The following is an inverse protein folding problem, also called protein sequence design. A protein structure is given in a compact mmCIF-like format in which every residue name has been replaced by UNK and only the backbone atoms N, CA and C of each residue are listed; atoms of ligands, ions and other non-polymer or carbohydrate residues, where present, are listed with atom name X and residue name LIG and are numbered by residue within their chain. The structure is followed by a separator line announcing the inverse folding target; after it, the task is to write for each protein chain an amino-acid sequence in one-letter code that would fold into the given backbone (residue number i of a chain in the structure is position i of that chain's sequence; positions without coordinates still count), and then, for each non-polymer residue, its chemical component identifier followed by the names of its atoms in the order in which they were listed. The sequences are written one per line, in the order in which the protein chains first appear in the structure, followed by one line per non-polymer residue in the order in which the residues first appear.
data_IF_284442350702
#
_entry.id   IF_284442350702
#
_cell.length_a   1.000
_cell.length_b   1.000
_cell.length_c   1.000
_cell.angle_alpha   90.00
_cell.angle_beta   90.00
_cell.angle_gamma   90.00
#
_symmetry.space_group_name_H-M   'P 1'
#
loop_
_entity.id
_entity.type
_entity.pdbx_description
1 polymer ?
#
# COMPACT_ATOMS: atom_id res chain seq x y z
N UNK A 1 11.44 -21.86 15.42
CA UNK A 1 10.12 -21.10 15.70
C UNK A 1 9.50 -20.26 14.62
N UNK A 2 8.38 -21.10 13.93
CA UNK A 2 7.56 -20.80 12.66
C UNK A 2 7.01 -19.27 12.73
N UNK A 3 7.58 -18.33 11.87
CA UNK A 3 7.48 -16.65 11.65
C UNK A 3 6.04 -16.84 10.96
N UNK A 4 4.90 -16.90 11.30
CA UNK A 4 3.66 -16.29 11.19
C UNK A 4 3.41 -15.62 9.98
N UNK A 5 3.93 -14.22 10.98
CA UNK A 5 4.16 -13.00 10.04
C UNK A 5 4.70 -13.18 8.66
N UNK A 6 5.80 -13.75 8.35
CA UNK A 6 6.43 -13.62 7.37
C UNK A 6 5.58 -14.79 6.12
N UNK A 7 5.44 -15.75 7.21
CA UNK A 7 4.55 -16.86 6.04
C UNK A 7 2.98 -16.02 5.64
N UNK A 8 2.57 -15.05 6.11
CA UNK A 8 1.29 -14.59 5.46
C UNK A 8 1.75 -13.48 4.68
N UNK A 9 2.90 -12.43 5.39
CA UNK A 9 3.58 -11.87 3.55
C UNK A 9 3.72 -12.71 2.54
N UNK A 10 4.66 -13.65 2.66
CA UNK A 10 4.94 -14.58 1.39
C UNK A 10 3.55 -15.11 1.18
N UNK A 11 2.75 -15.59 1.31
CA UNK A 11 1.40 -16.27 1.20
C UNK A 11 0.72 -14.94 0.18
N UNK A 12 0.18 -13.81 0.80
CA UNK A 12 -0.34 -12.63 0.21
C UNK A 12 0.37 -12.41 -1.27
N UNK A 13 1.71 -12.30 -1.36
CA UNK A 13 2.48 -12.09 -2.22
C UNK A 13 2.86 -12.46 -3.22
N UNK A 14 3.05 -13.88 -2.72
CA UNK A 14 3.17 -15.32 -4.02
C UNK A 14 1.88 -15.59 -4.37
N UNK A 15 0.64 -15.87 -3.92
CA UNK A 15 -0.47 -16.46 -4.09
C UNK A 15 -1.61 -15.15 -3.79
N UNK A 16 -1.50 -14.17 -3.57
CA UNK A 16 -2.82 -13.69 -3.15
C UNK A 16 -3.82 -13.96 -2.53
N UNK A 17 -3.17 -14.69 -1.26
CA UNK A 17 -3.77 -15.80 -0.50
C UNK A 17 -3.86 -14.73 1.15
N UNK A 18 -4.60 -15.15 1.87
CA UNK A 18 -4.00 -14.72 3.79
C UNK A 18 -4.45 -15.64 4.15
N UNK A 19 -3.04 -16.33 4.80
CA UNK A 19 -3.27 -17.54 5.23
C UNK A 19 -3.01 -16.97 7.20
N UNK A 20 -3.63 -17.46 8.11
CA UNK A 20 -3.57 -17.01 9.48
C UNK A 20 -3.65 -18.20 10.40
N UNK A 21 -2.41 -18.60 11.19
CA UNK A 21 -2.35 -19.26 11.81
C UNK A 21 -2.96 -19.22 13.68
N UNK A 22 -3.43 -18.10 13.60
CA UNK A 22 -3.75 -18.23 15.18
C UNK A 22 -4.08 -16.61 15.37
N UNK A 23 -4.48 -16.25 16.50
CA UNK A 23 -5.39 -15.09 16.55
C UNK A 23 -3.66 -13.79 17.05
N UNK A 24 -3.06 -13.59 16.48
CA UNK A 24 -1.84 -13.31 16.78
C UNK A 24 -1.08 -11.40 16.66
N UNK A 25 -2.00 -11.11 17.25
CA UNK A 25 -1.66 -9.27 17.06
C UNK A 25 -0.20 -8.73 17.46
N UNK A 26 0.97 -9.53 18.02
CA UNK A 26 2.23 -8.64 18.03
C UNK A 26 3.27 -9.88 17.45
N UNK A 27 4.07 -9.19 16.93
CA UNK A 27 5.50 -9.98 16.72
C UNK A 27 6.42 -9.53 17.66
N UNK A 28 7.15 -10.95 17.89
CA UNK A 28 8.46 -10.41 18.51
C UNK A 28 9.54 -9.07 17.30
N UNK A 29 10.63 -8.75 17.95
CA UNK A 29 11.81 -8.31 17.34
C UNK A 29 12.31 -9.31 16.32
N UNK A 30 12.53 -10.73 16.37
CA UNK A 30 13.13 -11.77 15.73
C UNK A 30 12.63 -12.03 14.73
N UNK A 31 10.82 -12.12 14.77
CA UNK A 31 10.05 -12.05 13.59
C UNK A 31 10.05 -10.64 12.98
N UNK A 32 10.47 -9.35 13.12
CA UNK A 32 10.18 -8.66 12.52
C UNK A 32 11.91 -8.43 12.08
N UNK A 33 12.73 -8.65 12.44
CA UNK A 33 14.18 -8.39 11.47
C UNK A 33 13.72 -9.83 10.34
N UNK A 34 13.41 -10.90 10.26
CA UNK A 34 12.79 -11.64 9.28
C UNK A 34 12.21 -11.36 8.05
N UNK A 35 11.40 -10.53 8.41
CA UNK A 35 10.18 -9.70 7.79
C UNK A 35 11.10 -8.46 7.19
N UNK A 36 12.03 -7.76 7.55
CA UNK A 36 12.41 -6.86 7.12
C UNK A 36 13.46 -7.30 5.81
N UNK A 37 14.47 -8.49 6.36
CA UNK A 37 15.00 -9.31 5.51
C UNK A 37 14.52 -9.60 4.20
N UNK A 38 13.54 -10.45 4.15
CA UNK A 38 12.84 -10.86 3.39
C UNK A 38 12.21 -9.72 2.16
N UNK A 39 11.17 -8.28 3.22
CA UNK A 39 11.26 -7.42 2.34
C UNK A 39 11.87 -6.11 1.64
N UNK A 40 13.47 -6.34 1.92
CA UNK A 40 14.46 -5.60 1.62
C UNK A 40 14.87 -6.88 0.33
N UNK A 41 15.23 -7.77 -0.13
CA UNK A 41 15.14 -8.95 -0.50
C UNK A 41 13.88 -8.68 -1.82
N UNK A 42 12.95 -8.62 -1.65
CA UNK A 42 11.24 -8.36 -2.26
C UNK A 42 11.68 -6.83 -3.00
N UNK A 43 12.22 -5.98 -2.22
CA UNK A 43 12.59 -4.26 -3.09
C UNK A 43 13.74 -4.07 -3.87
N UNK A 44 14.35 -5.10 -3.32
CA UNK A 44 15.61 -5.40 -4.99
C UNK A 44 15.22 -6.12 -5.64
N UNK A 45 14.82 -6.87 -5.73
CA UNK A 45 13.89 -8.11 -6.92
C UNK A 45 12.88 -6.89 -7.82
N UNK A 46 12.05 -5.66 -6.88
CA UNK A 46 11.14 -5.14 -8.02
C UNK A 46 11.81 -4.02 -8.27
N UNK A 47 12.57 -3.99 -7.85
CA UNK A 47 13.24 -2.35 -8.33
C UNK A 47 14.22 -2.57 -9.63
N UNK A 48 14.82 -3.72 -9.79
CA UNK A 48 15.64 -3.72 -10.91
C UNK A 48 14.38 -3.06 -12.25
N UNK A 49 13.31 -3.21 -11.87
CA UNK A 49 12.57 -2.94 -13.22
C UNK A 49 11.76 -1.27 -13.13
N UNK A 50 12.67 -0.63 -12.02
CA UNK A 50 12.05 0.50 -11.63
C UNK A 50 12.31 1.65 -12.33
N UNK A 51 11.94 2.97 -13.16
CA UNK A 51 12.31 3.93 -13.75
C UNK A 51 13.36 4.63 -12.72
N UNK A 52 14.14 5.36 -13.64
CA UNK A 52 15.73 6.48 -13.12
C UNK A 52 16.09 5.94 -12.13
N UNK A 53 16.77 7.08 -11.34
CA UNK A 53 16.77 6.54 -9.66
C UNK A 53 16.21 5.91 -9.31
N UNK A 54 16.70 4.76 -8.24
CA UNK A 54 15.85 4.33 -7.79
C UNK A 54 16.03 4.86 -6.23
N UNK A 55 15.11 4.90 -5.38
CA UNK A 55 14.94 5.49 -4.43
C UNK A 55 15.32 4.34 -3.24
N UNK A 56 16.39 4.19 -2.30
CA UNK A 56 16.66 2.91 -1.47
C UNK A 56 15.19 2.93 -0.34
N UNK A 57 15.40 1.08 -0.56
CA UNK A 57 14.83 0.98 0.95
C UNK A 57 14.69 1.13 2.39
N UNK A 58 13.80 1.37 2.65
CA UNK A 58 12.60 2.08 3.87
C UNK A 58 12.32 0.73 4.78
N UNK A 59 13.43 0.13 5.76
CA UNK A 59 12.82 -0.73 6.55
C UNK A 59 12.47 -0.36 7.81
N UNK A 60 11.92 0.96 8.35
CA UNK A 60 10.71 1.48 8.74
C UNK A 60 9.77 1.32 8.35
N UNK A 61 9.45 1.85 7.55
CA UNK A 61 8.22 2.20 6.57
C UNK A 61 7.71 0.78 5.81
N UNK A 62 8.87 -0.17 5.07
CA UNK A 62 8.48 -1.22 5.42
C UNK A 62 7.92 -2.35 6.32
N UNK A 63 8.35 -2.19 7.70
CA UNK A 63 8.00 -3.19 8.75
C UNK A 63 6.82 -2.71 8.72
N UNK A 64 6.78 -1.37 9.13
CA UNK A 64 5.07 -0.42 9.46
C UNK A 64 3.99 -1.39 8.35
N UNK A 65 3.99 -0.51 7.19
CA UNK A 65 3.57 -1.38 6.62
C UNK A 65 3.02 -2.97 6.33
N UNK A 66 3.70 -4.03 6.74
CA UNK A 66 3.81 -5.15 6.60
C UNK A 66 3.05 -5.40 8.09
N UNK A 67 3.55 -4.72 9.45
CA UNK A 67 2.38 -5.26 10.31
C UNK A 67 0.84 -4.56 10.34
N UNK A 68 1.07 -3.41 9.69
CA UNK A 68 -0.58 -3.01 9.41
C UNK A 68 -1.18 -3.78 8.87
N UNK A 69 -0.75 -4.45 7.64
CA UNK A 69 -1.42 -5.23 6.97
C UNK A 69 -1.69 -6.55 7.69
N UNK A 70 -0.79 -6.80 8.44
CA UNK A 70 -0.75 -8.41 9.29
C UNK A 70 -1.57 -8.02 10.08
N UNK A 71 -1.88 -6.86 11.00
CA UNK A 71 -3.11 -6.86 11.75
C UNK A 71 -4.25 -6.78 11.27
N UNK A 72 -4.52 -5.78 10.28
CA UNK A 72 -5.61 -6.02 9.23
C UNK A 72 -6.22 -6.84 8.89
N UNK A 73 -4.99 -7.90 8.33
CA UNK A 73 -5.77 -9.53 8.32
C UNK A 73 -6.71 -10.06 9.47
N UNK A 74 -5.42 -10.15 10.58
CA UNK A 74 -6.22 -11.00 11.71
C UNK A 74 -7.48 -10.15 12.39
N UNK A 75 -7.48 -8.90 12.45
CA UNK A 75 -8.68 -8.30 12.72
C UNK A 75 -10.27 -8.78 11.64
N UNK A 76 -9.66 -8.66 10.13
CA UNK A 76 -10.74 -9.67 9.31
C UNK A 76 -11.25 -10.61 9.91
N UNK A 77 -10.29 -11.80 10.28
CA UNK A 77 -11.17 -12.88 10.96
C UNK A 77 -11.36 -13.38 12.47
N UNK A 78 -10.87 -11.81 13.23
CA UNK A 78 -10.96 -12.48 14.73
C UNK A 78 -11.03 -11.11 15.02
N UNK A 79 -12.18 -10.77 14.79
CA UNK A 79 -12.83 -9.27 15.11
C UNK A 79 -13.37 -9.50 16.62
N UNK A 80 -12.75 -9.23 17.57
CA UNK A 80 -12.42 -9.33 19.23
C UNK A 80 -12.57 -7.52 19.74
N UNK A 81 -11.93 -7.00 19.48
CA UNK A 81 -11.15 -6.05 19.85
C UNK A 81 -12.30 -4.88 19.61
N UNK A 82 -11.97 -3.89 20.66
CA UNK A 82 -13.04 -2.49 20.83
C UNK A 82 -12.21 -1.35 20.19
N UNK A 83 -13.23 -0.96 19.67
CA UNK A 83 -12.57 0.84 19.13
C UNK A 83 -11.34 1.39 19.29
N UNK A 84 -11.16 1.53 21.15
CA UNK A 84 -9.99 2.09 21.33
C UNK A 84 -8.75 1.53 21.28
N UNK A 85 -8.92 0.05 21.27
CA UNK A 85 -8.34 -0.97 20.98
C UNK A 85 -7.39 -0.51 19.57
N UNK A 86 -8.00 -0.01 18.34
CA UNK A 86 -8.25 -0.30 16.88
C UNK A 86 -6.64 0.41 16.79
N UNK A 87 -6.80 2.02 17.72
CA UNK A 87 -5.82 2.94 17.48
C UNK A 87 -4.04 2.33 17.90
N UNK A 88 -4.04 1.55 18.80
CA UNK A 88 -3.27 0.84 19.60
C UNK A 88 -2.15 -0.06 18.51
N UNK A 89 -3.24 -0.63 17.75
CA UNK A 89 -2.81 -1.92 16.84
C UNK A 89 -2.03 -1.33 15.37
N UNK A 90 -2.90 -0.26 15.01
CA UNK A 90 -3.20 0.21 13.68
C UNK A 90 -2.37 1.49 14.00
N UNK A 91 -0.89 1.73 14.66
CA UNK A 91 -0.70 3.30 14.67
C UNK A 91 -0.32 4.25 13.43
N UNK A 92 -0.59 5.12 13.63
CA UNK A 92 0.26 6.23 12.11
C UNK A 92 1.99 5.59 12.29
N UNK A 93 2.15 5.59 11.03
CA UNK A 93 3.90 5.72 10.59
C UNK A 93 4.32 7.59 11.18
N UNK A 94 5.48 6.76 11.99
CA UNK A 94 6.01 7.85 12.90
C UNK A 94 7.41 8.22 12.17
N UNK A 95 7.94 8.10 11.34
CA UNK A 95 8.79 8.13 10.60
C UNK A 95 8.65 9.35 9.49
N UNK A 96 9.56 10.22 8.75
CA UNK A 96 9.47 11.12 7.79
C UNK A 96 9.54 10.16 6.01
N UNK A 97 8.10 10.60 6.05
CA UNK A 97 7.07 9.88 4.50
C UNK A 97 8.12 10.69 3.67
N UNK A 98 8.87 9.79 3.10
CA UNK A 98 10.04 9.75 1.65
C UNK A 98 9.68 8.89 1.07
N UNK A 99 10.11 9.67 -0.66
CA UNK A 99 10.16 8.73 -1.49
C UNK A 99 10.48 6.69 -1.45
N UNK A 100 11.31 6.81 -0.64
CA UNK A 100 11.88 5.50 -0.18
C UNK A 100 11.00 4.70 0.69
N UNK A 101 10.30 5.74 1.32
CA UNK A 101 8.97 5.17 2.36
C UNK A 101 8.30 4.86 1.83
N UNK A 102 7.66 5.52 0.66
CA UNK A 102 5.97 5.00 -0.17
C UNK A 102 6.67 3.45 -0.90
N UNK A 103 7.74 3.65 -1.41
CA UNK A 103 7.78 2.38 -2.44
C UNK A 103 8.35 1.48 -1.23
N UNK A 104 8.84 0.94 -0.11
CA UNK A 104 8.99 0.17 1.30
C UNK A 104 7.55 -0.15 1.35
N UNK A 105 6.76 0.74 2.07
CA UNK A 105 5.43 0.74 3.15
C UNK A 105 4.52 0.05 1.58
N UNK A 106 4.93 0.42 0.02
CA UNK A 106 3.75 -0.09 -0.94
C UNK A 106 3.83 -1.92 -1.32
N UNK A 107 4.85 -2.47 -0.64
CA UNK A 107 5.13 -3.79 -0.79
C UNK A 107 4.33 -4.64 0.40
N UNK A 108 3.31 -4.06 0.97
CA UNK A 108 2.64 -4.64 2.01
C UNK A 108 1.05 -3.93 1.87
N UNK A 109 1.22 -2.59 1.82
CA UNK A 109 -0.21 -1.74 1.79
C UNK A 109 -0.83 -1.78 0.38
N UNK A 110 -0.07 -2.27 -0.46
CA UNK A 110 -0.95 -2.52 -2.18
C UNK A 110 -1.86 -3.44 -1.92
N UNK A 111 -2.22 -4.23 -0.65
CA UNK A 111 -2.80 -5.20 -0.70
C UNK A 111 -4.42 -4.73 0.69
N UNK A 112 -4.11 -3.89 0.90
CA UNK A 112 -5.13 -3.19 2.23
C UNK A 112 -6.15 -3.03 1.28
N UNK A 113 -6.24 -2.69 0.27
CA UNK A 113 -7.62 -2.03 -0.81
C UNK A 113 -8.69 -3.25 -0.51
N UNK A 114 -7.98 -4.48 -0.62
CA UNK A 114 -8.60 -5.83 -0.94
C UNK A 114 -8.92 -6.22 0.78
N UNK A 115 -8.56 -6.12 1.58
CA UNK A 115 -8.69 -6.06 2.79
C UNK A 115 -10.02 -5.49 3.62
N UNK A 116 -10.06 -3.98 2.72
CA UNK A 116 -11.14 -3.08 3.70
C UNK A 116 -12.62 -3.39 2.64
N UNK A 117 -12.61 -4.13 1.31
CA UNK A 117 -13.24 -4.55 0.47
C UNK A 117 -14.24 -5.68 0.71
N UNK A 118 -13.13 -6.87 1.86
CA UNK A 118 -13.29 -7.68 2.88
C UNK A 118 -14.28 -7.32 3.47
N UNK A 119 -13.94 -5.97 4.55
CA UNK A 119 -14.16 -5.61 6.14
C UNK A 119 -15.86 -4.91 5.38
N UNK A 120 -15.92 -4.84 4.37
CA UNK A 120 -16.96 -3.68 3.73
C UNK A 120 -18.25 -4.53 2.93
N UNK A 121 -17.70 -5.90 2.84
CA UNK A 121 -18.32 -6.92 2.74
C UNK A 121 -19.93 -7.54 3.68
N UNK A 122 -18.74 -7.77 4.76
CA UNK A 122 -18.82 -8.84 6.00
C UNK A 122 -19.53 -7.19 6.44
N UNK A 123 -19.31 -6.68 7.09
CA UNK A 123 -20.00 -4.94 7.80
C UNK A 123 -19.74 -3.39 7.63
N UNK A 124 -20.40 -3.23 6.44
CA UNK A 124 -20.18 -1.65 6.12
C UNK A 124 -19.83 -0.16 7.66
N UNK A 125 -20.42 -0.82 8.15
CA UNK A 125 -20.46 -0.05 9.50
C UNK A 125 -18.93 -0.75 10.41
N UNK A 126 -18.25 -1.14 10.21
CA UNK A 126 -16.89 -1.40 10.85
C UNK A 126 -16.07 -0.52 10.83
N UNK A 127 -15.90 -0.19 12.20
CA UNK A 127 -14.53 1.33 12.41
C UNK A 127 -13.30 0.67 12.18
N UNK A 128 -12.85 -0.08 11.36
CA UNK A 128 -11.33 -0.66 11.19
C UNK A 128 -11.65 0.26 9.77
N UNK A 129 -12.52 -0.07 8.87
CA UNK A 129 -12.53 0.30 7.75
C UNK A 129 -12.69 2.19 7.69
N UNK A 130 -12.92 2.98 7.91
CA UNK A 130 -12.39 4.31 7.83
C UNK A 130 -10.88 4.54 8.52
N UNK A 131 -10.10 3.89 9.56
CA UNK A 131 -8.51 3.92 10.18
C UNK A 131 -7.88 3.08 8.76
N UNK A 132 -8.52 2.09 8.09
CA UNK A 132 -7.29 1.45 6.99
C UNK A 132 -7.85 2.39 5.66
N UNK A 133 -8.72 3.11 5.57
CA UNK A 133 -9.01 4.35 4.82
C UNK A 133 -8.04 5.69 4.64
N UNK A 134 -7.78 6.09 5.95
CA UNK A 134 -7.19 6.85 6.50
C UNK A 134 -5.35 6.42 6.29
N UNK A 135 -4.87 5.51 6.42
CA UNK A 135 -3.73 5.16 6.22
C UNK A 135 -3.82 5.44 4.48
N UNK A 136 -4.66 4.44 3.87
CA UNK A 136 -4.46 4.45 2.55
C UNK A 136 -4.16 6.06 1.90
N UNK A 137 -5.06 7.34 2.03
CA UNK A 137 -5.32 7.98 2.31
C UNK A 137 -3.97 9.27 2.42
N UNK A 138 -2.82 8.63 3.82
CA UNK A 138 -1.67 9.24 3.56
C UNK A 138 -0.48 8.25 2.48
N UNK A 139 -0.97 6.89 2.20
CA UNK A 139 0.03 6.28 1.26
C UNK A 139 -0.63 5.78 0.43
N UNK A 140 -1.12 6.79 -0.47
CA UNK A 140 -2.00 6.61 -1.45
C UNK A 140 -1.50 5.85 -2.70
N UNK A 141 -0.17 5.89 -3.32
CA UNK A 141 0.26 4.98 -3.69
C UNK A 141 -0.22 3.41 -3.89
N UNK A 142 -0.28 3.06 -2.73
CA UNK A 142 -0.71 2.00 -2.19
C UNK A 142 -2.28 1.70 -2.71
N UNK A 143 -2.73 2.76 -2.95
CA UNK A 143 -4.66 2.86 -2.47
C UNK A 143 -5.25 3.09 -4.12
N UNK A 144 -4.16 2.85 -5.11
CA UNK A 144 -4.81 3.70 -6.54
C UNK A 144 -5.69 2.91 -7.04
N UNK A 145 -6.00 1.50 -6.53
CA UNK A 145 -6.71 0.99 -7.79
C UNK A 145 -7.86 0.75 -6.37
N UNK A 146 -8.05 1.90 -5.66
CA UNK A 146 -9.10 2.00 -4.63
C UNK A 146 -9.83 3.23 -4.27
N UNK A 147 -11.25 3.55 -4.26
CA UNK A 147 -11.52 4.73 -4.81
C UNK A 147 -11.80 5.66 -3.99
N UNK A 148 -10.18 6.32 -3.72
CA UNK A 148 -10.08 7.26 -2.84
C UNK A 148 -10.72 8.83 -3.19
N UNK A 149 -10.84 9.64 -2.74
CA UNK A 149 -11.18 10.55 -3.02
C UNK A 149 -10.03 12.06 -3.52
N UNK A 150 -9.84 12.20 -4.66
CA UNK A 150 -8.64 12.96 -5.02
C UNK A 150 -8.52 14.40 -4.59
N UNK A 151 -9.31 14.42 -4.05
CA UNK A 151 -9.23 16.60 -3.44
C UNK A 151 -8.57 16.38 -2.16
N UNK A 152 -8.54 14.52 -1.32
CA UNK A 152 -7.88 14.93 -0.06
C UNK A 152 -6.49 14.29 -0.25
N UNK A 153 -6.34 14.24 -1.56
CA UNK A 153 -4.44 13.36 -2.04
C UNK A 153 -3.81 15.03 -1.76
N UNK A 154 -2.57 14.65 -1.02
CA UNK A 154 -1.59 15.27 -1.32
C UNK A 154 -0.03 14.89 -1.84
N UNK A 155 0.31 15.17 -2.77
CA UNK A 155 1.12 14.41 -3.90
C UNK A 155 2.91 15.45 -3.89
N UNK A 156 2.71 16.16 -2.79
CA UNK A 156 4.45 16.91 -2.52
C UNK A 156 5.22 15.39 -2.70
N UNK A 157 5.15 14.49 -2.08
CA UNK A 157 6.26 13.13 -1.80
C UNK A 157 5.85 12.88 -3.31
N UNK A 158 5.06 12.45 -3.69
CA UNK A 158 5.31 11.20 -5.00
C UNK A 158 5.48 12.40 -6.77
N UNK A 159 5.89 13.62 -6.02
CA UNK A 159 6.48 14.46 -7.17
C UNK A 159 7.78 15.08 -7.40
N UNK A 160 8.20 14.71 -5.59
CA UNK A 160 9.42 14.89 -5.30
C UNK A 160 10.82 14.23 -6.19
N UNK A 161 10.01 12.69 -6.33
CA UNK A 161 11.24 12.23 -6.90
C UNK A 161 10.63 11.50 -8.45
N UNK A 162 11.28 11.37 -9.25
CA UNK A 162 10.97 11.09 -10.75
C UNK A 162 10.60 9.62 -11.12
N UNK A 163 11.19 8.46 -9.98
CA UNK A 163 10.87 7.33 -10.50
C UNK A 163 9.65 6.93 -9.62
N UNK A 164 9.58 7.66 -8.37
CA UNK A 164 8.07 7.30 -7.54
C UNK A 164 7.01 8.19 -8.51
N UNK A 165 7.14 9.54 -9.22
CA UNK A 165 6.14 9.98 -10.23
C UNK A 165 5.94 9.01 -11.52
N UNK A 166 6.78 8.42 -12.00
CA UNK A 166 6.66 7.49 -12.91
C UNK A 166 5.86 6.53 -12.82
N UNK A 167 6.04 5.59 -11.57
CA UNK A 167 5.32 4.45 -11.19
C UNK A 167 4.35 4.96 -10.72
N UNK A 168 3.96 6.36 -10.57
CA UNK A 168 2.68 6.70 -9.87
C UNK A 168 1.58 6.74 -11.37
N UNK A 169 2.17 7.23 -12.33
CA UNK A 169 1.33 7.17 -13.69
C UNK A 169 1.33 5.54 -14.04
N UNK A 170 2.27 5.12 -14.28
CA UNK A 170 2.16 4.08 -14.87
C UNK A 170 1.03 2.84 -14.02
N UNK A 171 0.56 3.31 -12.67
CA UNK A 171 -0.58 2.80 -11.80
C UNK A 171 -1.97 3.13 -12.13
N UNK A 172 -1.88 4.98 -12.31
CA UNK A 172 -3.09 5.47 -12.83
C UNK A 172 -3.49 4.94 -13.84
N UNK A 173 -2.29 4.80 -14.95
CA UNK A 173 -2.97 4.10 -16.58
C UNK A 173 -3.12 2.58 -15.94
N UNK A 174 -2.71 1.40 -15.52
CA UNK A 174 -3.27 0.26 -15.02
C UNK A 174 -4.25 0.33 -14.59
N UNK A 175 -4.62 1.13 -13.73
CA UNK A 175 -6.15 0.91 -13.03
C UNK A 175 -6.81 1.78 -13.59
N UNK A 176 -6.44 2.59 -14.65
CA UNK A 176 -7.80 3.47 -15.31
C UNK A 176 -8.42 4.84 -14.59
N UNK A 177 -7.23 4.88 -13.65
CA UNK A 177 -7.69 6.37 -12.45
C UNK A 177 -8.29 7.71 -13.17
N UNK A 178 -8.89 7.71 -13.97
CA UNK A 178 -8.96 9.24 -14.86
C UNK A 178 -9.17 10.38 -14.00
N UNK A 179 -9.61 10.19 -12.37
CA UNK A 179 -9.70 11.51 -12.12
C UNK A 179 -8.10 11.68 -11.58
N UNK A 180 -7.50 10.85 -11.28
CA UNK A 180 -5.97 11.03 -11.04
C UNK A 180 -4.95 11.66 -12.13
N UNK A 181 -5.26 11.16 -13.40
CA UNK A 181 -4.67 11.34 -14.71
C UNK A 181 -5.16 12.49 -15.06
N UNK A 182 -6.47 13.29 -14.17
CA UNK A 182 -6.53 14.92 -14.70
C UNK A 182 -5.82 15.59 -13.92
N UNK A 183 -5.64 15.42 -12.71
CA UNK A 183 -4.88 16.12 -12.26
C UNK A 183 -3.47 16.92 -12.87
N UNK A 184 -3.37 18.19 -11.72
CA UNK A 184 -2.03 18.60 -12.34
C UNK A 184 -0.57 17.61 -12.33
N UNK A 185 -0.78 17.36 -11.42
CA UNK A 185 0.22 16.46 -10.82
C UNK A 185 0.86 15.46 -11.80
N UNK A 186 -0.45 14.79 -12.57
CA UNK A 186 -0.37 13.82 -13.52
C UNK A 186 -0.25 13.68 -14.65
N UNK A 187 -1.24 14.42 -15.05
CA UNK A 187 -1.78 15.04 -16.22
C UNK A 187 -0.52 15.24 -17.92
N UNK A 188 0.63 15.79 -17.15
CA UNK A 188 1.76 16.08 -18.10
C UNK A 188 2.29 14.81 -18.43
N UNK A 189 2.94 13.82 -17.15
CA UNK A 189 3.20 12.81 -17.39
C UNK A 189 2.61 11.69 -17.86
N UNK A 190 1.59 11.58 -17.70
CA UNK A 190 -0.02 10.60 -18.52
C UNK A 190 -0.05 10.55 -19.56
N UNK A 191 0.08 11.69 -20.02
CA UNK A 191 -0.15 11.75 -21.50
C UNK A 191 1.01 11.86 -22.07
N UNK A 192 1.91 11.90 -21.89
CA UNK A 192 3.15 11.97 -22.25
C UNK A 192 3.45 10.19 -22.47
N UNK A 193 3.00 9.30 -21.42
CA UNK A 193 3.41 7.98 -21.33
C UNK A 193 2.00 7.51 -22.70
N UNK A 194 1.42 7.52 -22.76
CA UNK A 194 0.03 7.04 -23.71
C UNK A 194 -0.15 7.82 -25.02
N UNK A 195 0.42 9.27 -24.83
CA UNK A 195 0.97 9.31 -26.36
C UNK A 195 -0.52 9.64 -27.13
N UNK A 196 -0.25 8.87 -28.61
CA UNK A 196 -1.39 9.05 -29.70
C UNK A 196 -2.70 8.00 -28.98
N UNK A 197 -2.31 6.86 -28.04
CA UNK A 197 -3.32 6.08 -27.56
C UNK A 197 -4.17 6.94 -26.61
N UNK A 198 -4.40 7.89 -25.75
CA UNK A 198 -4.54 8.58 -25.18
C UNK A 198 -6.32 8.95 -25.25
N UNK A 199 -6.27 8.95 -26.78
CA UNK A 199 -7.41 8.85 -27.14
C UNK A 199 -8.40 7.99 -27.10
N UNK A 200 -8.21 6.45 -27.73
CA UNK A 200 -8.90 5.40 -27.37
C UNK A 200 -8.34 4.68 -26.12
N UNK A 201 -7.90 5.44 -24.75
CA UNK A 201 -7.53 4.75 -23.49
C UNK A 201 -8.70 5.25 -22.66
N UNK A 202 -9.05 6.52 -22.46
CA UNK A 202 -10.53 6.80 -22.27
C UNK A 202 -11.37 7.58 -23.10
N UNK A 203 -12.34 6.63 -23.91
CA UNK A 203 -13.20 7.28 -24.57
C UNK A 203 -14.03 8.44 -23.64
N UNK A 204 -13.83 9.28 -24.24
CA UNK A 204 -13.90 10.86 -23.66
C UNK A 204 -13.29 11.84 -23.10
N UNK A 205 -11.89 11.74 -23.61
CA UNK A 205 -10.74 12.57 -23.70
C UNK A 205 -10.80 13.71 -24.44
#
# INVERSE_FOLDING_TARGET
MNNYFLMMLTAIREREEVILYDNILQTSEQEQHQVIDYLSQVYHQESLEYPHQIPPFDAHAGLWAANTLYVSAQLLLYRKNSNDDLSALLPHFMYPKTPSAVLSADLSLRFLPDVITHLDRINPEDELIPILENHLYSWHYSGINYPLLVEKLDFTIEQSDRCLQQLYANRIIKYQRKPLAETIAFSEIVGASLGDYRKSFWVNY
#
